data_IF_677563279665
#
_entry.id   IF_677563279665
#
_cell.length_a   1.000
_cell.length_b   1.000
_cell.length_c   1.000
_cell.angle_alpha   90.00
_cell.angle_beta   90.00
_cell.angle_gamma   90.00
#
_symmetry.space_group_name_H-M   'P 1'
#
loop_
_entity.id
_entity.type
_entity.pdbx_description
1 polymer ?
#
# COMPACT_ATOMS: atom_id res chain seq x y z
N UNK A 1 19.51 -0.64 28.31
CA UNK A 1 20.24 0.37 27.34
C UNK A 1 19.02 2.14 27.09
N UNK A 2 19.68 2.88 26.39
CA UNK A 2 18.43 4.25 26.21
C UNK A 2 18.29 4.09 24.94
N UNK A 3 17.44 3.69 23.81
CA UNK A 3 17.64 3.46 22.39
C UNK A 3 16.29 4.45 21.58
N UNK A 4 16.64 5.18 20.71
CA UNK A 4 15.61 5.80 20.15
C UNK A 4 15.64 4.91 18.59
N UNK A 5 14.79 4.58 18.46
CA UNK A 5 13.90 3.78 17.38
C UNK A 5 12.99 4.62 16.27
N UNK A 6 13.72 4.81 15.19
CA UNK A 6 13.11 5.18 14.02
C UNK A 6 12.92 4.56 12.43
N UNK A 7 12.01 4.30 12.52
CA UNK A 7 11.11 3.93 11.21
C UNK A 7 11.14 4.27 9.71
N UNK A 8 12.07 4.36 8.74
CA UNK A 8 12.13 5.31 7.51
C UNK A 8 11.70 4.74 6.22
N UNK A 9 11.44 3.34 6.48
CA UNK A 9 11.03 2.46 5.06
C UNK A 9 9.60 1.69 5.49
N UNK A 10 8.75 1.58 5.07
CA UNK A 10 7.89 0.42 5.45
C UNK A 10 7.03 0.08 3.95
N UNK A 11 7.10 -1.23 3.99
CA UNK A 11 6.38 -1.94 2.59
C UNK A 11 5.39 -2.62 2.86
N UNK A 12 4.35 -3.30 2.07
CA UNK A 12 3.55 -4.29 2.52
C UNK A 12 4.33 -5.85 3.04
N UNK A 13 5.72 -6.12 2.58
CA UNK A 13 6.22 -7.25 3.21
C UNK A 13 8.04 -7.07 3.99
N UNK A 14 8.48 -5.76 4.29
CA UNK A 14 9.73 -5.51 4.73
C UNK A 14 9.56 -3.87 5.53
N UNK A 15 10.36 -3.43 6.62
CA UNK A 15 10.46 -2.53 6.99
C UNK A 15 11.98 -2.12 7.39
N UNK A 16 12.60 -0.74 7.19
CA UNK A 16 13.97 -0.51 7.76
C UNK A 16 13.90 0.46 8.66
N UNK A 17 14.74 0.10 9.88
CA UNK A 17 14.75 1.01 11.25
C UNK A 17 16.28 1.64 11.34
N UNK A 18 15.95 2.78 12.15
CA UNK A 18 17.49 3.85 12.13
C UNK A 18 17.61 3.45 13.79
N UNK A 19 18.36 2.94 14.18
CA UNK A 19 19.04 2.79 16.10
C UNK A 19 19.56 3.86 16.36
N UNK A 20 19.19 5.03 17.36
CA UNK A 20 20.20 6.14 17.87
C UNK A 20 20.20 5.37 19.22
N UNK A 21 21.62 6.16 20.00
CA UNK A 21 21.65 6.08 21.81
C UNK A 21 22.52 7.89 21.39
N UNK A 22 22.63 7.48 22.95
CA UNK A 22 23.24 8.73 23.67
C UNK A 22 24.95 9.25 22.87
N UNK A 23 25.23 8.83 21.93
CA UNK A 23 26.61 8.69 21.44
C UNK A 23 26.58 8.69 19.62
N UNK A 24 25.14 8.38 18.98
CA UNK A 24 24.77 8.72 18.21
C UNK A 24 23.98 7.90 17.43
N UNK A 25 24.16 7.20 15.80
CA UNK A 25 23.85 6.48 15.12
C UNK A 25 24.32 5.15 15.69
N UNK A 26 23.75 4.54 16.09
CA UNK A 26 23.86 2.73 16.58
C UNK A 26 23.86 1.68 15.59
N UNK A 27 22.88 1.96 14.83
CA UNK A 27 22.98 0.88 13.49
C UNK A 27 21.58 0.98 12.71
N UNK A 28 21.31 -0.49 11.54
CA UNK A 28 20.15 -0.70 11.23
C UNK A 28 19.81 -1.57 11.37
N UNK A 29 18.34 -2.11 11.47
CA UNK A 29 17.64 -2.91 10.93
C UNK A 29 16.46 -2.95 9.78
N UNK A 30 17.14 -4.20 9.18
CA UNK A 30 16.24 -4.35 7.82
C UNK A 30 14.95 -5.69 8.09
N UNK A 31 14.34 -5.61 8.30
CA UNK A 31 13.13 -6.89 8.47
C UNK A 31 11.72 -6.93 7.23
N UNK A 32 12.16 -8.79 7.02
CA UNK A 32 11.50 -8.90 6.07
C UNK A 32 10.06 -9.68 6.29
N UNK A 33 9.12 -10.06 5.70
CA UNK A 33 7.71 -10.32 6.57
C UNK A 33 7.69 -11.36 5.17
N UNK A 34 7.31 -12.38 5.59
CA UNK A 34 6.88 -13.44 4.94
C UNK A 34 5.75 -14.54 5.85
N UNK A 35 5.72 -15.57 5.80
CA UNK A 35 5.52 -16.85 7.33
C UNK A 35 6.39 -16.54 8.57
N UNK A 36 7.57 -16.19 7.98
CA UNK A 36 8.55 -16.19 9.42
C UNK A 36 9.33 -14.55 9.09
N UNK A 37 10.02 -14.04 10.00
CA UNK A 37 10.51 -12.32 9.79
C UNK A 37 11.47 -12.63 10.06
N UNK A 38 12.44 -12.30 9.24
CA UNK A 38 13.59 -12.60 9.02
C UNK A 38 14.58 -11.14 9.33
N UNK A 39 15.58 -10.64 10.29
CA UNK A 39 15.87 -9.58 10.65
C UNK A 39 17.31 -9.53 10.08
N UNK A 40 17.88 -8.62 9.75
CA UNK A 40 19.54 -8.27 9.52
C UNK A 40 19.45 -7.17 10.43
N UNK A 41 20.58 -7.37 11.57
CA UNK A 41 20.46 -5.74 12.66
C UNK A 41 22.39 -5.66 11.89
N UNK A 42 22.97 -4.79 11.66
CA UNK A 42 23.97 -4.32 11.75
C UNK A 42 24.20 -3.19 12.23
N UNK A 43 25.02 -3.00 13.10
CA UNK A 43 25.31 -2.47 14.68
C UNK A 43 26.71 -1.60 14.23
N UNK A 44 27.21 -0.27 13.92
CA UNK A 44 27.39 1.01 13.86
C UNK A 44 28.76 1.11 15.17
N UNK A 45 28.44 0.19 15.87
CA UNK A 45 29.06 0.80 17.37
C UNK A 45 29.41 -0.58 17.54
N UNK A 46 30.52 -0.44 18.55
CA UNK A 46 30.83 -1.71 19.61
C UNK A 46 29.76 -2.03 20.70
N UNK A 47 28.97 -3.30 20.87
CA UNK A 47 28.48 -3.40 21.83
C UNK A 47 28.65 -4.80 22.67
N UNK A 48 28.74 -4.73 23.77
CA UNK A 48 29.02 -6.05 24.44
C UNK A 48 27.74 -6.77 24.59
N UNK A 49 28.04 -8.36 24.52
CA UNK A 49 27.03 -9.38 24.46
C UNK A 49 25.42 -8.97 25.36
N UNK A 50 25.87 -8.83 26.40
CA UNK A 50 24.75 -8.19 27.10
C UNK A 50 23.57 -6.94 26.02
N UNK A 51 24.62 -5.92 26.10
CA UNK A 51 24.24 -4.92 24.80
C UNK A 51 23.50 -5.76 23.78
N UNK A 52 24.03 -5.92 23.26
CA UNK A 52 23.44 -6.83 21.97
C UNK A 52 22.06 -7.63 22.34
N UNK A 53 21.75 -8.42 23.62
CA UNK A 53 20.75 -8.86 23.95
C UNK A 53 19.71 -7.97 24.38
N UNK A 54 20.11 -7.23 25.46
CA UNK A 54 18.88 -6.06 25.69
C UNK A 54 18.45 -5.21 24.35
N UNK A 55 19.28 -5.39 23.58
CA UNK A 55 18.60 -4.66 22.03
C UNK A 55 17.55 -5.05 21.16
N UNK A 56 18.34 -6.64 21.55
CA UNK A 56 17.32 -7.49 20.48
C UNK A 56 15.78 -7.66 21.33
N UNK A 57 16.02 -8.31 23.00
CA UNK A 57 15.00 -8.05 23.15
C UNK A 57 13.78 -6.61 22.96
N UNK A 58 14.21 -5.54 22.99
CA UNK A 58 13.83 -4.16 23.00
C UNK A 58 13.06 -4.63 21.77
N UNK A 59 13.63 -4.89 20.66
CA UNK A 59 13.27 -5.05 19.08
C UNK A 59 11.95 -5.61 18.79
N UNK A 60 11.83 -7.07 19.97
CA UNK A 60 11.16 -8.08 19.98
C UNK A 60 10.17 -7.24 20.49
N UNK A 61 9.65 -6.88 21.66
CA UNK A 61 9.02 -5.79 22.12
C UNK A 61 8.11 -4.68 21.84
N UNK A 62 9.25 -3.73 21.13
CA UNK A 62 8.81 -2.89 20.64
C UNK A 62 7.98 -2.72 18.72
N UNK A 63 8.76 -3.75 18.24
CA UNK A 63 8.49 -4.39 16.85
C UNK A 63 7.80 -5.74 16.50
N UNK A 64 8.15 -6.39 17.08
CA UNK A 64 7.89 -7.44 16.37
C UNK A 64 7.16 -8.37 16.62
N UNK A 65 6.28 -7.83 18.35
CA UNK A 65 5.53 -8.60 19.02
C UNK A 65 4.24 -7.62 18.36
N UNK A 66 3.74 -6.97 17.69
CA UNK A 66 2.95 -6.19 17.05
C UNK A 66 2.55 -6.80 15.39
N UNK A 67 3.47 -7.57 15.20
CA UNK A 67 3.76 -8.02 14.06
C UNK A 67 2.82 -10.04 14.24
N UNK A 68 1.48 -9.93 13.82
CA UNK A 68 1.10 -11.13 14.37
C UNK A 68 -0.27 -11.81 12.98
N UNK A 69 0.01 -12.58 12.70
CA UNK A 69 0.60 -14.19 13.18
C UNK A 69 2.04 -14.43 12.81
N UNK A 70 3.27 -14.81 13.20
CA UNK A 70 4.58 -15.14 13.20
C UNK A 70 4.38 -16.67 13.00
N UNK A 71 5.41 -17.25 11.98
CA UNK A 71 5.47 -18.87 12.54
C UNK A 71 6.72 -18.63 13.26
N UNK A 72 7.74 -17.70 12.63
CA UNK A 72 9.15 -17.84 13.43
C UNK A 72 9.96 -16.15 13.46
N UNK A 73 10.83 -16.34 14.27
CA UNK A 73 11.83 -14.74 14.20
C UNK A 73 13.08 -14.94 14.40
N UNK A 74 13.72 -14.85 12.97
CA UNK A 74 15.11 -15.38 12.70
C UNK A 74 16.20 -14.04 12.92
N UNK A 75 17.57 -13.64 13.39
CA UNK A 75 18.01 -12.50 13.15
C UNK A 75 19.49 -13.33 12.79
N UNK A 76 19.94 -12.30 11.87
CA UNK A 76 21.41 -12.13 11.91
C UNK A 76 21.73 -10.91 12.61
N UNK A 77 23.06 -10.95 13.22
CA UNK A 77 23.50 -9.76 13.61
C UNK A 77 25.18 -9.35 13.06
N UNK A 78 25.59 -8.72 12.62
CA UNK A 78 26.83 -8.18 11.88
C UNK A 78 27.25 -6.41 12.85
N UNK A 79 28.39 -6.47 12.60
CA UNK A 79 29.21 -5.10 13.40
C UNK A 79 29.99 -4.94 12.25
N UNK A 80 29.37 -3.50 11.91
CA UNK A 80 30.32 -3.25 10.40
C UNK A 80 29.96 -1.09 10.58
N UNK A 81 30.82 -0.81 9.59
CA UNK A 81 30.45 0.71 9.18
C UNK A 81 30.12 0.83 7.75
N UNK A 82 28.91 1.62 7.90
CA UNK A 82 28.66 2.39 6.73
C UNK A 82 29.47 2.91 5.66
N UNK A 83 30.06 2.46 4.35
CA UNK A 83 30.50 2.69 3.48
C UNK A 83 29.85 3.95 2.63
N UNK A 84 28.72 3.87 2.62
CA UNK A 84 28.11 5.34 1.74
C UNK A 84 26.58 5.20 1.20
N UNK A 85 25.89 5.78 0.97
CA UNK A 85 24.61 5.63 0.72
C UNK A 85 24.61 5.70 -1.29
N UNK A 86 23.62 4.95 -1.56
CA UNK A 86 24.11 5.34 -3.34
C UNK A 86 22.15 4.90 -3.71
N UNK A 87 22.09 6.31 -4.72
CA UNK A 87 20.34 6.09 -4.75
C UNK A 87 20.49 6.63 -6.36
N UNK A 88 19.55 5.89 -7.39
CA UNK A 88 19.51 5.67 -8.82
C UNK A 88 18.95 7.31 -8.84
N UNK A 89 18.56 8.29 -8.27
CA UNK A 89 18.21 9.76 -8.55
C UNK A 89 19.10 10.53 -7.71
N UNK A 90 19.88 11.29 -8.43
CA UNK A 90 21.19 12.06 -8.10
C UNK A 90 20.30 13.17 -7.20
N UNK A 91 20.34 13.51 -5.70
CA UNK A 91 20.54 15.16 -5.61
C UNK A 91 21.54 15.40 -5.38
N UNK A 92 22.01 16.65 -5.96
CA UNK A 92 23.12 17.07 -6.18
C UNK A 92 24.23 17.52 -5.31
N UNK A 93 23.61 17.14 -3.66
CA UNK A 93 23.53 17.12 -2.51
C UNK A 93 24.70 15.42 -2.08
N UNK A 94 24.80 14.56 -2.86
CA UNK A 94 24.53 13.01 -2.65
C UNK A 94 25.92 12.92 -2.73
N UNK A 95 27.20 13.82 -2.51
CA UNK A 95 28.82 13.10 -3.10
C UNK A 95 29.30 13.06 -1.97
N UNK A 96 29.01 13.32 -1.03
CA UNK A 96 29.44 13.48 0.25
C UNK A 96 29.07 13.18 2.08
N UNK A 97 28.36 12.11 1.89
CA UNK A 97 27.46 11.84 2.64
C UNK A 97 28.86 10.90 4.12
N UNK A 98 29.23 11.91 5.32
CA UNK A 98 29.16 11.95 6.25
C UNK A 98 28.10 11.21 7.28
N UNK A 99 27.95 9.96 8.26
CA UNK A 99 27.40 8.76 9.04
C UNK A 99 26.30 9.51 8.75
N UNK A 100 25.03 9.03 8.48
CA UNK A 100 23.85 9.81 8.99
C UNK A 100 23.33 10.00 10.09
N UNK A 101 23.26 11.41 10.12
CA UNK A 101 22.43 11.93 11.41
C UNK A 101 21.18 12.01 11.20
N UNK A 102 20.38 12.47 11.91
CA UNK A 102 19.01 12.62 12.62
C UNK A 102 18.49 13.20 10.92
N UNK A 103 18.82 14.19 10.94
CA UNK A 103 18.54 15.13 9.91
C UNK A 103 18.70 14.70 8.34
N UNK A 104 19.27 13.74 7.71
CA UNK A 104 19.34 12.72 6.80
C UNK A 104 18.62 11.82 6.83
N UNK A 105 17.93 11.48 7.52
CA UNK A 105 16.61 10.53 8.06
C UNK A 105 15.21 11.31 6.94
N UNK A 106 15.13 11.98 6.98
CA UNK A 106 14.03 13.04 7.16
C UNK A 106 14.03 13.25 5.08
N UNK A 107 15.60 12.90 5.06
CA UNK A 107 15.66 13.29 3.23
C UNK A 107 15.25 11.99 2.73
N UNK A 108 16.33 10.81 3.54
CA UNK A 108 16.39 9.42 2.88
C UNK A 108 14.12 8.98 2.85
N UNK A 109 13.76 9.80 4.19
CA UNK A 109 12.56 8.89 3.95
C UNK A 109 11.02 9.97 2.75
N UNK A 110 12.02 11.12 2.70
CA UNK A 110 11.46 11.39 1.87
C UNK A 110 11.41 10.75 0.40
N UNK A 111 12.61 10.44 0.05
CA UNK A 111 12.95 10.32 -1.82
C UNK A 111 12.80 8.82 -1.35
N UNK A 112 12.24 8.13 -0.59
CA UNK A 112 11.64 6.50 -0.50
C UNK A 112 10.29 6.67 -1.17
N UNK A 113 9.51 7.55 0.15
CA UNK A 113 8.40 8.11 -0.11
C UNK A 113 7.67 8.40 -1.92
N UNK A 114 9.14 9.11 -2.42
CA UNK A 114 8.54 9.44 -3.69
C UNK A 114 9.00 8.32 -4.64
N UNK A 115 9.64 7.53 -4.49
CA UNK A 115 9.87 6.38 -5.30
C UNK A 115 8.72 5.11 -5.09
N UNK A 116 8.26 5.24 -4.09
CA UNK A 116 7.29 4.00 -3.59
C UNK A 116 5.57 4.73 -3.94
N UNK A 117 5.78 5.84 -3.64
CA UNK A 117 4.47 6.77 -3.96
C UNK A 117 4.34 6.65 -5.93
N UNK A 118 5.50 7.15 -6.50
CA UNK A 118 5.50 6.85 -7.96
C UNK A 118 5.18 5.27 -8.67
N UNK A 119 6.05 4.08 -7.63
CA UNK A 119 5.12 2.93 -7.94
C UNK A 119 3.92 2.49 -7.82
N UNK A 120 3.61 3.12 -6.34
CA UNK A 120 1.83 2.44 -6.24
C UNK A 120 0.80 3.56 -7.27
N UNK A 121 1.50 4.74 -7.77
CA UNK A 121 1.55 5.74 -9.08
C UNK A 121 1.15 5.08 -9.91
N UNK A 122 1.94 4.10 -10.93
CA UNK A 122 2.01 3.10 -11.92
C UNK A 122 1.04 1.75 -11.11
N UNK A 123 1.21 1.97 -10.52
CA UNK A 123 0.37 0.74 -10.12
C UNK A 123 -0.89 1.06 -10.16
N UNK A 124 -1.67 1.98 -9.87
CA UNK A 124 -2.87 2.36 -10.10
C UNK A 124 -3.32 2.56 -11.19
N UNK A 125 -2.50 3.49 -11.98
CA UNK A 125 -2.86 3.11 -13.88
C UNK A 125 -2.87 1.82 -14.40
N UNK A 126 -2.22 0.66 -14.08
CA UNK A 126 -1.96 -0.61 -14.66
C UNK A 126 -3.29 -0.83 -14.05
N UNK A 127 -4.16 -1.42 -13.21
CA UNK A 127 -4.85 -1.77 -11.80
C UNK A 127 -6.53 -0.65 -12.65
N UNK A 128 -6.12 0.79 -13.02
CA UNK A 128 -7.13 1.08 -13.87
C UNK A 128 -7.62 0.90 -15.18
N UNK A 129 -6.40 0.13 -16.08
CA UNK A 129 -6.45 -0.45 -17.42
C UNK A 129 -6.90 -1.62 -17.59
N UNK A 130 -6.54 -2.19 -16.68
CA UNK A 130 -7.20 -3.74 -16.32
C UNK A 130 -8.33 -4.15 -15.92
N UNK A 131 -9.03 -3.18 -15.24
CA UNK A 131 -10.37 -3.08 -14.45
C UNK A 131 -11.20 -2.44 -16.41
N UNK A 132 -10.51 -1.24 -17.12
CA UNK A 132 -11.17 -1.03 -18.60
C UNK A 132 -11.07 -2.66 -19.43
N UNK A 133 -10.29 -3.32 -19.46
CA UNK A 133 -10.40 -4.59 -20.80
C UNK A 133 -11.29 -5.64 -19.77
N UNK A 134 -11.41 -5.57 -18.42
CA UNK A 134 -12.59 -6.60 -17.83
C UNK A 134 -13.78 -6.02 -18.44
N UNK A 135 -14.46 -5.13 -17.96
CA UNK A 135 -15.46 -4.43 -18.17
C UNK A 135 -16.00 -4.68 -20.01
N UNK A 136 -14.73 -4.37 -20.90
CA UNK A 136 -14.97 -4.57 -22.07
C UNK A 136 -15.35 -5.64 -22.44
N UNK A 137 -14.68 -6.79 -22.07
CA UNK A 137 -14.86 -8.41 -22.19
C UNK A 137 -15.94 -9.01 -21.99
N UNK A 138 -16.80 -8.23 -21.05
CA UNK A 138 -18.43 -8.16 -20.60
C UNK A 138 -19.03 -7.45 -21.40
N UNK A 139 -18.48 -7.07 -22.03
CA UNK A 139 -19.50 -6.08 -23.08
C UNK A 139 -19.99 -4.99 -22.69
N UNK A 140 -19.07 -4.30 -21.87
CA UNK A 140 -19.54 -2.46 -21.58
C UNK A 140 -18.74 -1.92 -22.44
N UNK A 141 -19.19 -0.30 -22.89
CA UNK A 141 -18.37 0.32 -23.10
C UNK A 141 -17.86 1.25 -22.03
N UNK A 142 -16.47 1.11 -21.72
CA UNK A 142 -15.44 1.76 -20.45
C UNK A 142 -14.68 2.33 -20.63
N UNK A 143 -14.65 3.42 -19.99
CA UNK A 143 -13.64 4.64 -20.02
C UNK A 143 -13.19 5.22 -18.93
N UNK A 144 -11.67 5.63 -18.41
CA UNK A 144 -11.98 6.31 -16.93
C UNK A 144 -12.53 7.47 -16.62
N UNK A 145 -13.12 7.31 -15.39
CA UNK A 145 -14.14 8.31 -15.27
C UNK A 145 -13.64 10.31 -15.20
N UNK A 146 -12.12 10.35 -14.93
CA UNK A 146 -11.58 11.61 -15.42
C UNK A 146 -11.66 12.05 -16.75
N UNK A 147 -12.42 11.30 -17.84
CA UNK A 147 -12.32 11.30 -19.37
C UNK A 147 -14.21 11.91 -19.55
N UNK A 148 -14.88 12.03 -18.22
CA UNK A 148 -16.31 11.86 -18.78
C UNK A 148 -16.02 13.37 -17.39
N UNK A 149 -15.97 13.51 -16.00
CA UNK A 149 -15.97 14.39 -15.24
C UNK A 149 -14.95 13.97 -14.02
N UNK A 150 -14.58 15.08 -13.96
CA UNK A 150 -13.29 15.33 -13.17
C UNK A 150 -13.79 15.14 -11.26
N UNK A 151 -14.56 15.55 -11.67
CA UNK A 151 -15.41 15.16 -9.90
C UNK A 151 -15.50 14.40 -9.71
N UNK A 152 -15.53 12.97 -10.71
CA UNK A 152 -16.12 11.44 -10.26
C UNK A 152 -14.42 11.27 -10.09
N UNK A 153 -13.31 11.19 -9.78
CA UNK A 153 -12.50 11.10 -9.09
C UNK A 153 -12.27 11.53 -7.77
N UNK A 154 -12.64 12.82 -7.34
CA UNK A 154 -12.66 13.09 -6.16
C UNK A 154 -13.84 12.10 -5.22
N UNK A 155 -14.96 11.43 -5.69
CA UNK A 155 -16.18 10.97 -5.41
C UNK A 155 -15.43 8.88 -5.24
N UNK A 156 -14.04 8.90 -5.51
CA UNK A 156 -13.48 7.63 -5.69
C UNK A 156 -13.92 6.65 -6.99
N UNK A 157 -14.78 7.83 -8.23
CA UNK A 157 -14.99 6.32 -8.72
C UNK A 157 -13.93 6.56 -10.12
N UNK A 158 -13.30 5.43 -10.22
CA UNK A 158 -12.22 5.56 -11.20
C UNK A 158 -12.72 5.27 -12.64
N UNK A 159 -13.60 4.30 -12.77
CA UNK A 159 -13.86 4.23 -14.24
C UNK A 159 -15.51 4.27 -14.41
N UNK A 160 -16.13 4.93 -15.35
CA UNK A 160 -17.51 4.51 -15.87
C UNK A 160 -17.45 3.59 -17.10
N UNK A 161 -18.58 2.74 -17.13
CA UNK A 161 -18.98 1.79 -17.98
C UNK A 161 -20.73 1.90 -18.29
N UNK A 162 -20.88 1.74 -19.68
CA UNK A 162 -22.35 2.09 -19.77
C UNK A 162 -22.51 0.43 -20.87
N UNK A 163 -23.52 0.15 -20.70
CA UNK A 163 -24.50 -0.94 -21.34
C UNK A 163 -25.73 -1.17 -20.99
N UNK A 164 -26.37 -1.20 -22.60
CA UNK A 164 -27.78 -1.31 -22.42
C UNK A 164 -28.20 -0.26 -22.19
N UNK A 165 -28.11 1.22 -22.03
CA UNK A 165 -29.01 2.48 -21.72
C UNK A 165 -28.54 2.58 -20.08
N UNK A 166 -27.77 1.74 -19.50
CA UNK A 166 -27.22 2.00 -18.09
C UNK A 166 -25.94 2.51 -17.84
N UNK A 167 -25.69 3.46 -17.25
CA UNK A 167 -24.10 3.47 -16.51
C UNK A 167 -23.78 3.05 -15.62
N UNK A 168 -23.01 2.68 -14.96
CA UNK A 168 -22.15 1.91 -13.98
C UNK A 168 -20.74 2.60 -13.69
N UNK A 169 -20.79 3.18 -12.46
CA UNK A 169 -19.72 3.66 -12.02
C UNK A 169 -18.88 2.83 -10.77
N UNK A 170 -17.61 3.38 -10.99
CA UNK A 170 -16.57 1.63 -10.53
C UNK A 170 -15.74 2.30 -10.18
N UNK A 171 -15.38 1.74 -9.06
CA UNK A 171 -13.89 1.98 -8.17
C UNK A 171 -13.34 0.71 -8.42
N UNK A 172 -12.11 0.53 -8.83
CA UNK A 172 -10.75 -0.28 -9.07
C UNK A 172 -9.95 -0.24 -8.05
N UNK A 173 -9.35 -1.03 -7.34
CA UNK A 173 -8.27 -1.33 -6.54
C UNK A 173 -8.09 -2.85 -6.16
N UNK A 174 -6.38 -2.44 -5.98
CA UNK A 174 -5.69 -3.14 -6.01
C UNK A 174 -5.54 -4.55 -4.76
N UNK A 175 -5.69 -4.21 -3.46
CA UNK A 175 -6.10 -4.31 -2.70
C UNK A 175 -7.39 -4.46 -1.90
N UNK A 176 -7.47 -4.43 -0.66
CA UNK A 176 -9.64 -4.43 -0.01
C UNK A 176 -10.01 -3.30 -0.35
N UNK A 177 -11.18 -3.33 -0.26
CA UNK A 177 -12.10 -2.12 0.05
C UNK A 177 -12.99 -2.24 0.92
N UNK A 178 -13.22 -1.49 2.04
CA UNK A 178 -13.65 -1.61 3.20
C UNK A 178 -14.85 -0.61 3.33
N UNK A 179 -16.16 -1.25 3.93
CA UNK A 179 -17.32 -0.69 4.41
C UNK A 179 -17.64 0.16 4.33
N UNK A 180 -16.82 1.32 4.58
CA UNK A 180 -16.88 2.73 4.90
C UNK A 180 -16.44 3.63 3.51
N UNK A 181 -15.42 2.90 2.21
CA UNK A 181 -15.37 3.52 1.61
C UNK A 181 -16.66 2.99 0.33
N UNK A 182 -17.13 1.82 0.03
CA UNK A 182 -18.63 1.28 -0.02
C UNK A 182 -19.45 2.43 0.21
N UNK A 183 -20.18 2.50 1.33
CA UNK A 183 -21.18 3.34 1.57
C UNK A 183 -20.87 5.17 0.82
N UNK A 184 -19.51 5.11 1.61
CA UNK A 184 -19.31 6.87 1.15
C UNK A 184 -19.15 7.03 -0.44
N UNK A 185 -18.65 6.12 -1.73
CA UNK A 185 -18.92 6.19 -2.75
C UNK A 185 -20.66 6.13 -3.23
N UNK A 186 -21.20 4.95 -2.91
CA UNK A 186 -22.40 4.83 -2.94
C UNK A 186 -23.66 6.20 -2.29
N UNK A 187 -23.19 6.84 -1.35
CA UNK A 187 -23.62 8.01 -0.83
C UNK A 187 -23.61 8.79 -1.53
N UNK A 188 -22.37 9.66 -2.36
CA UNK A 188 -21.78 10.07 -3.31
C UNK A 188 -22.65 9.56 -4.71
N UNK A 189 -22.79 8.93 -4.97
CA UNK A 189 -23.23 8.54 -6.76
C UNK A 189 -24.77 8.47 -6.46
N UNK A 190 -25.45 8.45 -5.20
CA UNK A 190 -27.27 8.01 -5.31
C UNK A 190 -27.55 9.70 -5.22
N UNK A 191 -26.91 10.76 -5.34
CA UNK A 191 -26.85 12.55 -5.52
C UNK A 191 -26.62 12.44 -6.12
N UNK A 192 -25.22 12.07 -7.22
CA UNK A 192 -24.84 12.63 -8.42
C UNK A 192 -25.81 12.89 -9.89
N UNK A 193 -26.02 13.71 -10.24
CA UNK A 193 -27.01 14.14 -11.48
C UNK A 193 -26.21 13.30 -12.57
N UNK A 194 -27.01 12.65 -13.01
CA UNK A 194 -27.18 11.76 -14.89
C UNK A 194 -27.88 11.66 -15.69
N UNK A 195 -27.97 11.08 -17.03
CA UNK A 195 -29.18 11.14 -17.53
C UNK A 195 -29.61 9.43 -17.50
N UNK A 196 -28.79 8.73 -17.22
CA UNK A 196 -29.11 7.74 -17.67
C UNK A 196 -29.21 6.44 -16.06
N UNK A 197 -29.71 5.81 -15.71
CA UNK A 197 -29.79 4.78 -14.55
C UNK A 197 -28.46 4.47 -14.19
N UNK A 198 -28.53 3.98 -12.85
CA UNK A 198 -27.26 4.80 -12.65
C UNK A 198 -26.97 3.04 -11.50
N UNK A 199 -26.01 2.21 -11.95
CA UNK A 199 -25.33 1.59 -11.46
C UNK A 199 -23.93 1.64 -10.70
N UNK A 200 -23.55 0.58 -9.71
CA UNK A 200 -22.55 0.79 -8.77
C UNK A 200 -21.57 -0.33 -8.91
N UNK A 201 -20.41 -0.28 -9.89
CA UNK A 201 -19.37 -1.47 -9.08
C UNK A 201 -17.89 -1.27 -8.54
N UNK A 202 -17.95 -2.20 -7.68
CA UNK A 202 -16.42 -2.83 -7.01
C UNK A 202 -15.66 -3.58 -7.68
N UNK A 203 -14.17 -3.51 -8.14
CA UNK A 203 -13.61 -4.26 -8.17
C UNK A 203 -11.92 -4.53 -7.58
N UNK A 204 -12.27 -5.26 -6.39
CA UNK A 204 -11.01 -5.63 -5.31
C UNK A 204 -10.68 -7.00 -5.38
N UNK A 205 -9.46 -7.06 -4.82
CA UNK A 205 -9.30 -8.58 -3.97
C UNK A 205 -10.03 -9.20 -3.06
N UNK A 206 -10.09 -8.11 -1.83
CA UNK A 206 -10.79 -8.39 -1.18
C UNK A 206 -11.66 -7.44 -0.62
N UNK A 207 -13.08 -7.91 -0.10
CA UNK A 207 -14.28 -7.03 0.79
C UNK A 207 -14.31 -7.86 2.55
N UNK A 208 -14.80 -6.98 3.41
CA UNK A 208 -15.23 -6.97 4.39
C UNK A 208 -15.85 -8.89 4.39
N UNK A 209 -16.07 -9.04 5.20
CA UNK A 209 -16.78 -10.71 5.49
C UNK A 209 -18.53 -10.12 5.72
N UNK A 210 -18.87 -9.12 6.01
CA UNK A 210 -20.59 -8.97 6.19
C UNK A 210 -20.69 -7.79 4.91
N UNK A 211 -20.01 -8.20 3.71
CA UNK A 211 -19.83 -6.59 2.60
C UNK A 211 -21.23 -7.16 1.83
N UNK A 212 -21.60 -8.48 1.10
CA UNK A 212 -22.80 -8.66 0.86
C UNK A 212 -24.04 -8.32 1.39
N UNK A 213 -24.12 -8.32 2.79
CA UNK A 213 -25.42 -7.88 3.46
C UNK A 213 -25.08 -6.23 3.71
N UNK A 214 -24.00 -5.57 3.68
CA UNK A 214 -23.77 -4.84 3.08
C UNK A 214 -24.24 -4.11 2.39
N UNK A 215 -24.01 -4.52 1.04
CA UNK A 215 -24.88 -4.19 -0.20
C UNK A 215 -26.28 -4.19 -0.54
N UNK A 216 -26.81 -5.56 0.13
CA UNK A 216 -27.88 -6.02 0.03
C UNK A 216 -28.77 -4.05 0.74
N UNK A 217 -28.63 -4.02 1.62
CA UNK A 217 -28.68 -3.25 2.89
C UNK A 217 -28.53 -1.39 1.89
N UNK A 218 -27.70 -1.36 0.95
CA UNK A 218 -27.25 -0.09 0.21
C UNK A 218 -28.25 -0.10 -0.83
N UNK A 219 -28.45 -1.30 -1.42
CA UNK A 219 -29.46 -1.37 -2.30
C UNK A 219 -30.99 -1.41 -2.59
N UNK A 220 -31.43 -1.90 -1.15
CA UNK A 220 -32.36 -1.18 -0.62
C UNK A 220 -32.51 0.13 -0.08
N UNK A 221 -32.07 0.57 0.36
CA UNK A 221 -31.39 2.19 0.78
C UNK A 221 -31.62 3.45 -0.21
N UNK A 222 -30.72 2.99 -1.32
CA UNK A 222 -30.72 3.71 -2.21
C UNK A 222 -31.02 3.76 -3.96
N UNK A 223 -32.18 2.49 -3.72
CA UNK A 223 -32.56 2.22 -5.22
C UNK A 223 -31.69 2.04 -6.39
N UNK A 224 -30.06 1.59 -5.86
CA UNK A 224 -29.02 1.46 -6.77
C UNK A 224 -28.83 -0.48 -6.99
N UNK A 225 -28.27 -0.71 -8.33
CA UNK A 225 -27.85 -1.99 -8.51
C UNK A 225 -26.07 -1.95 -7.89
N UNK A 226 -25.98 -2.87 -6.89
CA UNK A 226 -24.48 -2.47 -6.46
C UNK A 226 -23.79 -4.22 -6.92
N UNK A 227 -22.55 -3.95 -7.08
CA UNK A 227 -21.38 -5.35 -7.66
C UNK A 227 -20.51 -5.48 -6.96
N UNK A 228 -20.20 -6.60 -6.82
CA UNK A 228 -19.12 -6.76 -6.31
C UNK A 228 -18.20 -7.95 -7.45
N UNK A 229 -16.63 -7.17 -7.91
CA UNK A 229 -15.88 -8.65 -8.60
C UNK A 229 -14.83 -8.55 -7.93
N UNK A 230 -14.26 -9.84 -8.28
CA UNK A 230 -12.91 -9.74 -7.68
C UNK A 230 -12.22 -9.74 -8.48
N UNK A 231 -11.13 -9.44 -8.03
CA UNK A 231 -9.18 -9.52 -8.93
C UNK A 231 -9.29 -10.55 -9.77
N UNK A 232 -9.48 -11.68 -9.14
CA UNK A 232 -9.34 -13.66 -10.04
C UNK A 232 -9.94 -13.41 -10.85
N UNK A 233 -11.04 -12.36 -11.11
CA UNK A 233 -11.67 -12.70 -12.23
C UNK A 233 -11.58 -12.18 -13.54
N UNK A 234 -10.60 -10.60 -13.10
CA UNK A 234 -10.06 -10.13 -14.18
C UNK A 234 -8.27 -10.93 -14.13
N UNK A 235 -8.03 -11.85 -13.16
CA UNK A 235 -6.80 -12.64 -13.90
C UNK A 235 -7.15 -13.75 -14.29
N UNK A 236 -7.97 -14.49 -14.54
CA UNK A 236 -8.61 -15.10 -14.57
C UNK A 236 -8.70 -15.22 -16.30
N UNK A 237 -8.91 -13.85 -16.81
CA UNK A 237 -9.47 -13.79 -18.35
C UNK A 237 -8.42 -12.45 -19.07
N UNK A 238 -7.13 -12.07 -18.11
CA UNK A 238 -6.13 -11.31 -18.47
C UNK A 238 -4.85 -11.93 -17.38
N UNK A 239 -4.64 -13.02 -17.76
CA UNK A 239 -2.92 -12.94 -16.38
C UNK A 239 -1.75 -12.08 -16.44
N UNK A 240 -1.59 -11.42 -17.71
CA UNK A 240 -0.52 -10.68 -17.85
C UNK A 240 -0.87 -9.43 -16.76
N UNK A 241 -2.09 -8.88 -16.50
CA UNK A 241 -2.15 -8.29 -15.07
C UNK A 241 -1.91 -8.27 -13.33
N UNK A 242 -1.23 -9.89 -13.51
CA UNK A 242 -0.78 -10.30 -12.24
C UNK A 242 -0.26 -9.16 -11.51
N UNK A 243 1.09 -8.44 -12.16
CA UNK A 243 1.90 -7.57 -11.47
C UNK A 243 0.82 -6.19 -11.19
N UNK A 244 -0.14 -6.12 -12.11
CA UNK A 244 -0.68 -4.69 -11.61
C UNK A 244 -1.87 -4.69 -10.61
N UNK A 245 -2.39 -5.66 -9.98
CA UNK A 245 -3.15 -6.25 -8.93
C UNK A 245 -2.45 -6.18 -7.59
#
# INVERSE_FOLDING_TARGET
MNVEIKRYIRTSSSESYLFFNSEGRLGTLDLHYLKSIHGTLILEQELTELEVEELLKKIEDDIVESIYPREDFIFSVYQGKEVGFYSDKPSEDSRKYESARVMDLEGISKQLATVLGKQHNIRGKLTEHAGIEFFESLGYQCCLSRKIDKNLDHQKVDLVAEKNGETTFIQVKAGSIGDKAIETMVKAMSLYAYSTPKNIAFLANEYSKNSEELRVNLESKYQMKIRFYHVYQVLKSFPEYKNSF
#
